data_IF_926556366288
#
_entry.id   IF_926556366288
#
_cell.length_a   1.000
_cell.length_b   1.000
_cell.length_c   1.000
_cell.angle_alpha   90.00
_cell.angle_beta   90.00
_cell.angle_gamma   90.00
#
_symmetry.space_group_name_H-M   'P 1'
#
loop_
_entity.id
_entity.type
_entity.pdbx_description
1 polymer ?
#
# COMPACT_ATOMS: atom_id res chain seq x y z
N UNK A 1 3.99 27.22 18.70
CA UNK A 1 3.44 26.44 17.37
C UNK A 1 3.29 25.19 17.37
N UNK A 2 2.42 24.00 17.57
CA UNK A 2 3.33 22.64 17.46
C UNK A 2 2.64 22.59 15.19
N UNK A 3 3.76 22.33 14.78
CA UNK A 3 3.33 21.88 13.54
C UNK A 3 2.54 20.71 13.45
N UNK A 4 1.37 20.94 12.19
CA UNK A 4 0.92 19.87 12.14
C UNK A 4 0.99 18.93 12.05
N UNK A 5 1.09 17.33 12.56
CA UNK A 5 1.26 15.83 12.81
C UNK A 5 1.81 15.74 11.06
N UNK A 6 0.91 16.20 10.15
CA UNK A 6 1.24 16.23 8.17
C UNK A 6 1.08 17.75 8.50
N UNK A 7 1.76 17.93 7.06
CA UNK A 7 2.30 19.00 6.52
C UNK A 7 0.38 19.92 5.81
N UNK A 8 -0.39 18.78 5.80
CA UNK A 8 -1.75 18.89 5.79
C UNK A 8 -2.80 18.08 5.41
N UNK A 9 -3.78 18.19 5.84
CA UNK A 9 -5.21 17.14 6.45
C UNK A 9 -4.73 16.32 5.15
N UNK A 10 -4.72 14.54 6.51
CA UNK A 10 -4.80 13.84 5.56
C UNK A 10 -5.61 13.28 4.22
N UNK A 11 -7.04 13.64 4.42
CA UNK A 11 -8.08 13.49 3.31
C UNK A 11 -7.72 14.45 2.11
N UNK A 12 -6.93 15.29 2.09
CA UNK A 12 -6.27 15.96 0.79
C UNK A 12 -4.71 16.21 0.45
N UNK A 13 -4.07 14.74 1.52
CA UNK A 13 -2.44 14.20 1.25
C UNK A 13 -2.34 13.67 0.08
N UNK A 14 -1.51 13.78 -0.98
CA UNK A 14 -1.55 12.96 -2.06
C UNK A 14 -0.61 11.80 -1.58
N UNK A 15 0.01 11.66 -0.32
CA UNK A 15 1.09 10.33 -0.19
C UNK A 15 0.22 9.62 0.95
N UNK A 16 -1.06 10.73 1.30
CA UNK A 16 -1.78 9.66 2.29
C UNK A 16 -3.44 8.69 1.73
N UNK A 17 -4.01 9.52 0.93
CA UNK A 17 -4.85 9.50 0.41
C UNK A 17 -4.56 9.51 -1.19
N UNK A 18 -4.53 7.91 -1.91
CA UNK A 18 -4.05 7.78 -2.95
C UNK A 18 -4.80 8.24 -4.55
N UNK A 19 -6.00 8.09 -3.84
CA UNK A 19 -7.19 8.71 -5.13
C UNK A 19 -6.69 10.74 -5.40
N UNK A 20 -6.41 11.34 -4.75
CA UNK A 20 -6.12 12.92 -4.80
C UNK A 20 -4.32 12.80 -6.26
N UNK A 21 -3.34 11.81 -5.85
CA UNK A 21 -2.86 11.07 -7.09
C UNK A 21 -3.80 11.05 -8.03
N UNK A 22 -4.56 9.55 -7.45
CA UNK A 22 -5.19 9.07 -8.53
C UNK A 22 -4.25 7.92 -9.36
N UNK A 23 -4.55 7.65 -10.88
CA UNK A 23 -3.90 6.43 -11.34
C UNK A 23 -4.41 6.23 -12.60
N UNK A 24 -3.70 5.63 -13.24
CA UNK A 24 -4.16 5.26 -14.94
C UNK A 24 -3.96 3.77 -15.30
N UNK A 25 -4.49 3.20 -16.05
CA UNK A 25 -4.42 1.40 -16.86
C UNK A 25 -2.72 1.25 -17.24
N UNK A 26 -2.25 0.93 -17.28
CA UNK A 26 -0.98 0.33 -18.36
C UNK A 26 -1.13 -1.20 -18.41
N UNK A 27 0.04 -1.30 -19.66
CA UNK A 27 0.03 -2.91 -19.84
C UNK A 27 1.08 -3.33 -19.13
N UNK A 28 0.97 -4.70 -19.54
CA UNK A 28 2.17 -5.45 -18.93
C UNK A 28 2.00 -7.42 -18.37
N UNK A 29 3.47 -7.74 -17.95
CA UNK A 29 2.74 -8.81 -17.54
C UNK A 29 1.88 -9.52 -15.94
N UNK A 30 1.15 -9.89 -16.62
CA UNK A 30 0.11 -10.18 -15.31
C UNK A 30 -0.10 -11.33 -14.54
N UNK A 31 1.59 -11.01 -13.62
CA UNK A 31 1.91 -12.48 -13.04
C UNK A 31 3.45 -11.79 -12.21
N UNK A 32 4.19 -12.44 -11.07
CA UNK A 32 5.11 -12.01 -10.74
C UNK A 32 5.99 -11.35 -11.72
N UNK A 33 7.19 -10.40 -10.91
CA UNK A 33 8.09 -10.20 -12.03
C UNK A 33 9.53 -10.29 -11.20
N UNK A 34 10.39 -10.12 -11.70
CA UNK A 34 11.59 -10.20 -11.19
C UNK A 34 12.30 -9.14 -11.98
N UNK A 35 13.37 -8.22 -11.15
CA UNK A 35 14.17 -7.16 -11.72
C UNK A 35 15.26 -7.09 -11.56
N UNK A 36 16.60 -7.71 -12.47
CA UNK A 36 17.71 -7.66 -12.77
C UNK A 36 18.29 -8.55 -11.61
N UNK A 37 19.39 -9.28 -11.23
CA UNK A 37 20.09 -10.04 -10.62
C UNK A 37 20.22 -8.93 -9.84
N UNK A 38 19.42 -9.13 -8.22
CA UNK A 38 20.31 -8.55 -7.01
C UNK A 38 21.34 -9.47 -6.38
N UNK A 39 22.89 -8.99 -5.94
CA UNK A 39 23.78 -9.56 -5.43
C UNK A 39 23.19 -9.74 -3.70
N UNK A 40 22.41 -8.96 -3.03
CA UNK A 40 21.54 -9.05 -1.89
C UNK A 40 20.32 -9.67 -2.56
N UNK A 41 19.97 -11.18 -1.19
CA UNK A 41 18.76 -11.69 -1.37
C UNK A 41 17.63 -10.65 -1.14
N UNK A 42 15.86 -11.53 -0.81
CA UNK A 42 15.03 -11.27 -0.44
C UNK A 42 15.14 -9.89 1.24
N UNK A 43 14.62 -9.15 1.21
CA UNK A 43 14.30 -8.32 2.64
C UNK A 43 13.14 -9.30 3.22
N UNK A 44 14.25 -9.72 4.23
CA UNK A 44 13.13 -10.77 4.58
C UNK A 44 12.15 -9.59 6.29
N UNK A 45 12.41 -8.31 5.96
CA UNK A 45 11.45 -7.19 6.76
C UNK A 45 10.18 -7.04 5.83
N UNK A 46 10.69 -6.85 4.32
CA UNK A 46 9.16 -6.90 3.77
C UNK A 46 7.83 -7.31 3.64
N UNK A 47 7.13 -6.41 3.75
CA UNK A 47 5.09 -7.03 4.19
C UNK A 47 5.27 -8.26 3.13
N UNK A 48 4.49 -8.98 3.20
CA UNK A 48 4.00 -10.15 2.65
C UNK A 48 2.76 -9.71 1.94
N UNK A 49 2.16 -9.84 0.87
CA UNK A 49 1.14 -9.56 0.42
C UNK A 49 0.26 -10.80 0.27
N UNK A 50 0.79 -11.75 0.21
CA UNK A 50 -0.08 -13.19 0.29
C UNK A 50 -1.32 -13.13 1.51
N UNK A 51 -0.12 -13.15 3.04
CA UNK A 51 -1.04 -12.80 4.56
C UNK A 51 -2.24 -12.31 4.03
N UNK A 52 -2.48 -10.68 2.76
CA UNK A 52 -3.79 -10.12 3.05
C UNK A 52 -4.94 -11.62 2.98
N UNK A 53 -4.62 -12.62 2.90
CA UNK A 53 -5.85 -13.76 2.49
C UNK A 53 -5.79 -14.96 3.41
N UNK A 54 -7.08 -15.54 4.02
CA UNK A 54 -6.85 -16.23 4.31
C UNK A 54 -7.56 -17.19 3.70
N UNK A 55 -6.96 -18.92 3.78
CA UNK A 55 -5.44 -18.98 3.50
C UNK A 55 -4.86 -18.03 2.73
N UNK A 56 -3.34 -17.71 3.39
CA UNK A 56 -2.69 -16.70 2.53
C UNK A 56 -2.04 -17.83 0.94
N UNK A 57 -2.17 -16.97 -0.06
CA UNK A 57 -2.03 -17.62 -1.21
C UNK A 57 -1.52 -16.26 -1.97
N UNK A 58 -1.02 -16.64 -3.55
CA UNK A 58 -0.94 -15.53 -4.70
C UNK A 58 -2.34 -15.59 -5.52
N UNK A 59 -3.32 -14.55 -5.21
CA UNK A 59 -4.11 -14.13 -6.71
C UNK A 59 -4.07 -13.83 -7.95
N UNK A 60 -4.77 -14.06 -8.68
CA UNK A 60 -4.74 -14.26 -10.28
C UNK A 60 -4.41 -12.66 -10.11
N UNK A 61 -3.95 -11.76 -10.97
CA UNK A 61 -3.42 -10.20 -10.88
C UNK A 61 -4.97 -10.14 -12.17
N UNK A 62 -5.50 -8.68 -12.21
CA UNK A 62 -6.72 -8.91 -13.21
C UNK A 62 -5.99 -7.47 -13.78
N UNK A 63 -5.56 -6.25 -13.15
CA UNK A 63 -5.25 -5.38 -14.06
C UNK A 63 -3.81 -4.66 -13.30
N UNK A 64 -3.59 -3.73 -14.19
CA UNK A 64 -2.46 -3.41 -13.92
C UNK A 64 -2.50 -1.66 -13.94
N UNK A 65 -1.58 -1.03 -12.98
CA UNK A 65 -1.88 0.77 -12.86
C UNK A 65 -1.00 1.45 -12.56
N UNK A 66 -0.83 2.44 -13.22
CA UNK A 66 0.53 3.53 -13.01
C UNK A 66 -0.25 4.71 -11.92
N UNK A 67 0.24 4.74 -11.09
CA UNK A 67 -0.05 5.72 -9.77
C UNK A 67 0.67 7.15 -10.45
N UNK A 68 0.10 8.38 -10.49
CA UNK A 68 0.18 9.76 -10.88
C UNK A 68 1.20 10.25 -9.64
N UNK A 69 2.45 11.09 -10.33
CA UNK A 69 3.34 11.27 -9.45
C UNK A 69 2.30 12.68 -9.13
N UNK A 70 3.13 13.17 -7.91
CA UNK A 70 2.61 14.36 -7.29
C UNK A 70 3.73 15.56 -7.33
N UNK A 71 3.44 16.67 -8.24
CA UNK A 71 4.61 17.55 -8.51
C UNK A 71 4.56 18.59 -7.55
N UNK A 72 5.46 18.74 -6.18
CA UNK A 72 5.32 19.73 -4.88
C UNK A 72 5.67 21.24 -5.39
N UNK A 73 6.04 21.40 -6.60
CA UNK A 73 6.62 22.89 -6.76
C UNK A 73 5.75 23.30 -7.57
N UNK A 74 4.57 22.91 -8.36
CA UNK A 74 3.48 23.58 -8.45
C UNK A 74 2.45 24.18 -8.02
N UNK A 75 1.27 25.21 -8.10
CA UNK A 75 0.61 25.85 -7.28
C UNK A 75 -1.17 25.63 -8.58
N UNK A 76 -2.07 25.49 -7.79
CA UNK A 76 -2.54 25.66 -6.17
C UNK A 76 -3.60 24.06 -6.25
N UNK A 77 -3.78 23.77 -4.46
CA UNK A 77 -3.20 24.36 -3.35
C UNK A 77 -2.25 23.86 -2.60
N UNK A 78 -1.63 23.16 -3.21
CA UNK A 78 0.03 23.05 -2.95
C UNK A 78 0.66 21.64 -3.36
N UNK A 79 1.15 21.90 -4.82
CA UNK A 79 1.50 20.92 -5.62
C UNK A 79 0.08 20.22 -6.41
N UNK A 80 0.53 19.61 -7.39
CA UNK A 80 -0.68 19.54 -7.94
C UNK A 80 -0.21 17.98 -9.14
N UNK A 81 -0.96 17.29 -10.19
CA UNK A 81 -1.13 16.07 -10.72
C UNK A 81 0.27 15.99 -11.17
N UNK A 82 0.72 15.02 -11.12
CA UNK A 82 1.94 14.96 -12.43
C UNK A 82 1.89 13.86 -13.61
N UNK A 83 2.83 13.21 -14.47
CA UNK A 83 2.88 12.64 -15.20
C UNK A 83 2.45 11.27 -14.38
N UNK A 84 2.43 10.04 -15.18
CA UNK A 84 2.58 8.81 -14.77
C UNK A 84 3.89 8.48 -13.80
N UNK A 85 4.15 7.58 -12.90
CA UNK A 85 5.04 7.48 -12.20
C UNK A 85 5.99 6.33 -13.44
N UNK A 86 6.89 6.71 -14.08
CA UNK A 86 7.78 5.32 -14.96
C UNK A 86 8.76 4.84 -14.22
N UNK A 87 9.51 4.40 -12.98
CA UNK A 87 10.54 4.42 -12.62
C UNK A 87 9.76 2.60 -12.93
N UNK A 88 8.92 1.95 -12.60
CA UNK A 88 8.13 1.13 -12.52
C UNK A 88 7.33 0.88 -13.73
N UNK A 89 6.56 -0.16 -14.59
CA UNK A 89 5.43 0.08 -15.23
C UNK A 89 4.63 -0.50 -14.93
N UNK A 90 4.75 -0.19 -13.44
CA UNK A 90 3.57 -1.17 -12.63
C UNK A 90 3.43 -0.67 -11.27
N UNK A 91 2.93 0.44 -10.62
CA UNK A 91 3.12 1.06 -9.60
C UNK A 91 1.68 0.61 -8.64
N UNK A 92 0.73 0.02 -9.57
CA UNK A 92 -0.82 -0.37 -8.84
C UNK A 92 -1.32 -1.31 -9.39
N UNK A 93 -1.72 -2.77 -8.50
CA UNK A 93 -1.88 -3.55 -8.84
C UNK A 93 -3.53 -3.97 -8.89
N UNK A 94 -4.28 -4.39 -9.04
CA UNK A 94 -5.34 -5.11 -9.12
C UNK A 94 -5.22 -6.76 -8.68
N UNK A 95 -6.36 -7.42 -7.99
CA UNK A 95 -6.09 -8.67 -7.51
C UNK A 95 -7.42 -9.40 -6.82
N UNK A 96 -7.32 -10.61 -7.94
CA UNK A 96 -8.40 -11.20 -7.82
C UNK A 96 -8.93 -11.76 -6.24
N UNK A 97 -10.26 -11.45 -5.85
CA UNK A 97 -10.78 -11.95 -5.03
C UNK A 97 -12.00 -13.05 -4.51
N UNK A 98 -12.35 -13.85 -4.02
CA UNK A 98 -14.05 -14.26 -3.98
C UNK A 98 -14.75 -13.02 -3.53
N UNK A 99 -15.85 -12.77 -4.08
CA UNK A 99 -16.77 -11.97 -3.30
C UNK A 99 -16.99 -11.85 -2.18
N UNK A 100 -16.85 -10.75 -1.68
CA UNK A 100 -16.81 -10.94 0.48
C UNK A 100 -15.92 -11.27 0.96
N UNK A 101 -14.94 -11.41 0.27
CA UNK A 101 -13.28 -12.08 0.81
C UNK A 101 -13.18 -11.54 2.38
N UNK A 102 -12.46 -11.81 2.85
CA UNK A 102 -11.96 -11.11 4.36
C UNK A 102 -10.89 -10.35 3.66
N UNK A 103 -10.21 -9.24 4.17
CA UNK A 103 -9.11 -8.91 3.82
C UNK A 103 -8.20 -7.96 5.04
N UNK A 104 -6.90 -8.98 4.93
CA UNK A 104 -5.87 -8.49 6.36
C UNK A 104 -5.08 -7.68 5.92
N UNK A 105 -4.42 -7.23 6.41
CA UNK A 105 -2.70 -6.29 5.80
C UNK A 105 -1.80 -7.23 5.29
N UNK A 106 -1.24 -7.03 4.73
CA UNK A 106 0.33 -7.58 3.74
C UNK A 106 0.84 -8.21 5.65
N UNK A 107 1.10 -9.67 5.74
CA UNK A 107 1.89 -9.82 6.59
C UNK A 107 3.01 -9.74 6.76
N UNK A 108 3.74 -9.39 8.29
CA UNK A 108 4.80 -8.76 8.06
C UNK A 108 5.69 -9.31 9.87
N UNK A 109 6.63 -9.49 9.48
CA UNK A 109 7.61 -9.99 10.57
C UNK A 109 8.01 -9.24 11.71
N UNK A 110 8.57 -8.05 11.72
CA UNK A 110 8.95 -7.36 12.80
C UNK A 110 7.31 -6.77 13.08
N UNK A 111 7.67 -5.73 14.42
CA UNK A 111 6.83 -5.14 15.32
C UNK A 111 6.85 -3.84 15.49
N UNK A 112 5.83 -3.02 15.08
CA UNK A 112 6.17 -1.37 15.28
C UNK A 112 5.92 -1.33 16.56
N UNK A 113 5.19 -1.54 17.62
CA UNK A 113 4.81 -1.76 18.94
C UNK A 113 4.83 -3.22 20.19
N UNK A 114 4.85 -2.93 21.02
CA UNK A 114 4.43 -4.41 21.98
C UNK A 114 3.45 -4.60 21.42
N UNK A 115 2.77 -5.58 21.95
CA UNK A 115 1.62 -6.60 21.82
C UNK A 115 1.45 -6.89 20.40
N UNK A 116 2.47 -7.07 19.29
CA UNK A 116 2.45 -7.62 18.23
C UNK A 116 1.78 -7.08 17.00
N UNK A 117 1.98 -5.59 17.37
CA UNK A 117 1.30 -4.51 15.93
C UNK A 117 2.32 -4.13 15.22
N UNK A 118 1.89 -4.58 13.40
CA UNK A 118 2.93 -4.66 12.56
C UNK A 118 2.55 -2.70 11.83
N UNK A 119 1.28 -2.47 11.63
CA UNK A 119 0.99 -1.45 10.94
C UNK A 119 0.64 -0.27 11.68
N UNK A 120 0.49 0.88 11.61
CA UNK A 120 -0.04 2.03 11.75
C UNK A 120 -0.69 2.62 10.77
N UNK A 121 -2.59 3.08 10.62
CA UNK A 121 -3.65 3.29 10.22
C UNK A 121 -2.95 4.61 9.87
N UNK A 122 -2.30 5.47 8.77
CA UNK A 122 -2.57 6.70 8.22
C UNK A 122 -3.47 7.34 7.62
N UNK A 123 -4.18 6.20 6.95
CA UNK A 123 -5.91 6.85 6.69
C UNK A 123 -6.53 6.18 6.12
N UNK A 124 -8.12 6.38 6.55
CA UNK A 124 -8.76 5.46 6.57
C UNK A 124 -10.17 5.97 5.41
N UNK A 125 -11.13 5.43 5.16
CA UNK A 125 -12.63 5.56 4.58
C UNK A 125 -12.69 4.67 4.00
N UNK A 126 -14.66 4.54 3.53
CA UNK A 126 -15.08 3.69 2.97
C UNK A 126 -14.49 2.51 1.84
N UNK A 127 -13.87 2.87 0.85
CA UNK A 127 -13.03 2.68 0.33
C UNK A 127 -11.60 2.38 -0.19
N UNK A 128 -10.60 2.63 0.84
CA UNK A 128 -9.73 2.86 1.11
C UNK A 128 -8.99 3.03 2.26
N UNK A 129 -7.59 2.68 2.30
CA UNK A 129 -6.51 2.10 3.33
C UNK A 129 -5.38 2.69 3.27
N UNK A 130 -4.88 3.10 3.74
CA UNK A 130 -3.30 3.33 3.85
C UNK A 130 -2.52 3.24 5.18
N UNK A 131 -1.75 1.85 5.10
CA UNK A 131 -0.67 2.01 6.22
C UNK A 131 0.22 2.26 6.17
N UNK A 132 1.47 2.60 7.34
CA UNK A 132 2.41 1.88 7.42
C UNK A 132 3.24 0.88 7.99
N UNK A 133 4.44 0.98 8.12
CA UNK A 133 4.97 -0.55 8.66
C UNK A 133 6.06 -0.02 9.76
N UNK A 134 5.64 1.07 10.03
CA UNK A 134 6.44 2.28 11.07
C UNK A 134 5.78 2.81 12.09
N UNK A 135 6.23 3.18 13.03
CA UNK A 135 5.35 4.28 14.02
C UNK A 135 5.15 5.64 13.53
N UNK A 136 5.27 6.20 12.72
CA UNK A 136 5.56 7.51 12.59
C UNK A 136 4.43 8.09 11.63
N UNK A 137 3.60 8.79 11.84
CA UNK A 137 2.54 9.71 11.49
C UNK A 137 2.90 9.95 9.90
N UNK A 138 3.45 9.49 9.17
CA UNK A 138 4.57 10.32 7.76
C UNK A 138 4.27 8.87 6.53
N UNK A 139 4.58 9.27 5.64
CA UNK A 139 4.69 8.66 4.18
C UNK A 139 6.44 7.70 3.71
N UNK A 140 6.84 9.43 4.36
CA UNK A 140 8.07 9.49 3.62
C UNK A 140 9.35 8.14 3.74
N UNK A 141 8.97 7.30 5.50
CA UNK A 141 9.47 6.00 5.86
C UNK A 141 9.03 4.71 5.70
N UNK A 142 9.89 4.61 5.49
CA UNK A 142 10.03 2.72 5.99
C UNK A 142 8.65 2.02 4.56
N UNK A 143 8.48 0.84 4.06
CA UNK A 143 6.97 0.48 3.99
C UNK A 143 6.03 0.80 4.34
N UNK A 144 5.54 1.50 3.21
CA UNK A 144 3.76 1.94 2.89
C UNK A 144 2.96 0.95 1.67
N UNK A 145 1.31 0.85 2.67
CA UNK A 145 0.45 0.51 1.60
C UNK A 145 -0.33 1.09 1.46
N UNK A 146 -0.76 1.07 0.10
CA UNK A 146 -2.46 1.89 -0.28
C UNK A 146 -3.04 0.44 -0.32
N UNK A 147 -4.48 0.24 -0.28
CA UNK A 147 -5.52 -0.61 -0.62
C UNK A 147 -6.47 0.42 -0.91
N UNK A 148 -6.69 -0.65 -2.15
CA UNK A 148 -8.17 0.76 -2.67
C UNK A 148 -9.18 -0.30 -3.11
N UNK A 149 -9.94 0.25 -3.11
CA UNK A 149 -11.56 -0.40 -3.89
C UNK A 149 -12.01 -1.63 -3.51
N UNK A 150 -12.05 -1.53 -2.07
CA UNK A 150 -12.83 -2.38 -1.34
C UNK A 150 -13.41 -2.05 -0.02
N UNK A 151 -14.45 -2.87 0.38
CA UNK A 151 -15.17 -1.88 1.85
C UNK A 151 -14.28 -2.17 2.91
N UNK A 152 -13.99 -1.04 3.53
CA UNK A 152 -12.69 -1.31 4.85
C UNK A 152 -13.96 -1.13 5.87
N UNK A 153 -13.47 -1.92 7.29
CA UNK A 153 -14.04 -1.92 8.47
C UNK A 153 -14.61 -0.75 8.70
N UNK A 154 -16.14 -0.21 8.98
CA UNK A 154 -16.66 0.60 9.46
C UNK A 154 -16.24 1.16 10.99
N UNK A 155 -16.01 -0.04 11.92
CA UNK A 155 -15.48 0.27 12.87
C UNK A 155 -14.26 0.84 13.00
N UNK A 156 -13.21 0.38 12.03
CA UNK A 156 -11.89 0.73 11.82
C UNK A 156 -11.91 2.15 11.28
N UNK A 157 -12.45 2.34 10.19
CA UNK A 157 -13.13 4.00 10.20
C UNK A 157 -13.27 4.51 10.90
N UNK A 158 -14.11 4.56 11.76
CA UNK A 158 -14.68 5.64 12.45
C UNK A 158 -13.54 5.79 14.08
N UNK A 159 -12.98 4.49 13.88
CA UNK A 159 -11.77 4.57 15.08
C UNK A 159 -11.07 5.61 14.34
N UNK A 160 -10.33 5.23 12.96
CA UNK A 160 -9.44 6.70 12.68
C UNK A 160 -9.88 7.75 12.33
N UNK A 161 -11.74 8.07 11.83
CA UNK A 161 -11.55 9.11 11.71
C UNK A 161 -11.66 9.84 12.90
N UNK A 162 -12.40 9.76 13.92
CA UNK A 162 -12.22 10.08 15.46
C UNK A 162 -10.69 10.40 16.38
N UNK A 163 -9.66 9.85 15.80
CA UNK A 163 -8.49 10.04 16.54
C UNK A 163 -7.67 11.43 15.51
N UNK A 164 -8.26 10.80 14.09
CA UNK A 164 -7.40 12.22 13.12
C UNK A 164 -8.55 13.68 13.96
N UNK A 165 -9.58 13.44 14.08
CA UNK A 165 -10.14 14.82 14.96
C UNK A 165 -9.64 15.07 16.03
N UNK A 166 -9.34 14.18 16.72
CA UNK A 166 -8.48 14.41 17.67
C UNK A 166 -6.96 14.56 17.86
N UNK A 167 -6.61 15.02 16.55
CA UNK A 167 -5.43 15.90 16.62
C UNK A 167 -4.25 14.51 16.27
N UNK A 168 -4.45 13.46 15.58
CA UNK A 168 -3.41 12.49 14.98
C UNK A 168 -2.10 12.24 16.44
N UNK A 169 -2.43 12.32 17.79
CA UNK A 169 -1.18 11.86 18.88
C UNK A 169 -0.95 10.26 18.88
N UNK A 170 -2.48 9.77 18.23
CA UNK A 170 -2.39 8.21 18.42
C UNK A 170 -3.22 7.90 16.85
N UNK A 171 -2.75 6.74 16.34
CA UNK A 171 -3.68 6.24 15.59
C UNK A 171 -4.04 5.06 15.46
N UNK A 172 -4.91 4.32 14.91
CA UNK A 172 -5.17 2.86 14.90
C UNK A 172 -3.81 1.79 14.62
N UNK A 173 -3.38 0.66 14.99
CA UNK A 173 -2.42 -0.09 14.64
C UNK A 173 -3.35 -1.34 14.89
N UNK A 174 -2.67 -2.19 13.59
CA UNK A 174 -3.21 -2.93 13.08
C UNK A 174 -2.33 -4.35 13.41
N UNK A 175 -2.80 -5.85 13.54
CA UNK A 175 -1.76 -6.73 13.30
C UNK A 175 -1.61 -7.27 12.55
N UNK A 176 -0.83 -8.55 12.04
CA UNK A 176 -1.63 -9.81 10.92
C UNK A 176 -2.65 -10.46 11.36
N UNK A 177 -3.37 -10.59 9.88
CA UNK A 177 -4.93 -11.52 10.23
C UNK A 177 -5.73 -10.46 10.83
N UNK A 178 -5.52 -9.67 11.13
CA UNK A 178 -6.81 -9.03 11.73
C UNK A 178 -7.35 -8.47 10.42
N UNK A 179 -9.06 -8.41 10.70
CA UNK A 179 -9.53 -8.03 9.39
C UNK A 179 -10.02 -6.39 8.84
N UNK A 180 -9.44 -5.79 8.51
CA UNK A 180 -9.14 -4.53 7.85
C UNK A 180 -10.79 -4.34 6.99
N UNK A 181 -11.25 -5.10 6.30
CA UNK A 181 -12.51 -4.83 5.69
C UNK A 181 -12.88 -6.20 4.70
N UNK A 182 -13.21 -6.01 3.77
CA UNK A 182 -14.02 -7.22 2.61
C UNK A 182 -13.95 -6.76 1.43
N UNK A 183 -13.34 -7.26 0.29
CA UNK A 183 -13.64 -7.47 -1.70
C UNK A 183 -14.82 -7.62 -2.07
N UNK A 184 -15.76 -6.85 -1.47
CA UNK A 184 -16.83 -6.73 -1.53
C UNK A 184 -17.64 -6.74 -3.45
N UNK A 185 -16.18 -6.18 -4.32
CA UNK A 185 -16.52 -6.66 -5.89
C UNK A 185 -15.25 -7.82 -6.00
N UNK A 186 -14.97 -8.66 -5.72
CA UNK A 186 -14.49 -9.51 -6.03
C UNK A 186 -13.07 -9.41 -6.69
N UNK A 187 -12.61 -7.92 -6.18
CA UNK A 187 -11.47 -7.39 -6.27
C UNK A 187 -10.66 -6.39 -5.33
N UNK A 188 -9.49 -6.72 -4.91
CA UNK A 188 -9.10 -5.74 -4.16
C UNK A 188 -7.48 -4.93 -4.85
N UNK A 189 -7.34 -3.57 -4.88
CA UNK A 189 -5.88 -2.66 -5.20
C UNK A 189 -5.09 -2.68 -4.70
N UNK A 190 -3.95 -2.76 -4.42
CA UNK A 190 -2.63 -2.33 -3.74
C UNK A 190 -1.52 -1.90 -4.34
N UNK A 191 -1.14 -0.38 -4.03
CA UNK A 191 0.13 -0.14 -3.85
C UNK A 191 1.28 -0.08 -2.92
N UNK A 192 2.52 -0.40 -3.44
CA UNK A 192 3.69 -0.66 -2.74
C UNK A 192 4.73 0.97 -2.69
N UNK A 193 5.10 1.14 -1.31
CA UNK A 193 5.78 2.22 -1.54
C UNK A 193 7.03 1.65 -0.54
N UNK A 194 8.30 2.18 -0.97
CA UNK A 194 9.27 2.26 0.52
C UNK A 194 10.17 3.50 0.87
N UNK A 195 9.82 4.51 1.73
CA UNK A 195 10.82 5.63 1.93
C UNK A 195 10.49 6.55 1.18
N UNK A 196 8.74 7.04 0.61
CA UNK A 196 8.57 7.84 -0.37
C UNK A 196 7.94 7.48 -1.89
N UNK A 197 9.06 6.03 -1.97
CA UNK A 197 8.92 6.04 -3.44
C UNK A 197 7.96 4.83 -4.13
N UNK A 198 7.24 4.89 -4.92
CA UNK A 198 6.30 3.65 -5.16
C UNK A 198 7.05 2.35 -6.07
N UNK A 199 7.00 1.48 -5.52
CA UNK A 199 7.28 0.19 -6.20
C UNK A 199 6.33 -0.49 -7.21
N UNK A 200 7.04 -1.82 -7.87
CA UNK A 200 5.82 -2.36 -8.49
C UNK A 200 5.63 -3.59 -7.72
N UNK A 201 4.12 -3.79 -7.42
CA UNK A 201 3.55 -4.77 -6.39
C UNK A 201 3.67 -6.15 -6.84
N UNK A 202 4.46 -6.54 -7.64
CA UNK A 202 4.61 -7.57 -8.68
C UNK A 202 5.76 -7.95 -8.31
N UNK A 203 6.54 -7.61 -7.12
CA UNK A 203 8.47 -8.19 -7.61
C UNK A 203 8.41 -8.94 -6.20
N UNK A 204 8.33 -10.11 -7.14
CA UNK A 204 8.89 -11.14 -6.16
C UNK A 204 9.58 -11.43 -4.67
N UNK A 205 10.92 -10.50 -4.99
CA UNK A 205 11.83 -10.78 -4.13
C UNK A 205 11.40 -9.84 -2.39
N UNK A 206 10.36 -8.74 -3.08
CA UNK A 206 10.30 -7.77 -1.93
C UNK A 206 8.72 -8.44 -1.04
N UNK A 207 7.60 -8.73 -1.71
CA UNK A 207 6.40 -9.02 -1.45
C UNK A 207 5.77 -10.47 -1.60
N UNK A 208 6.39 -10.91 -2.17
CA UNK A 208 6.03 -12.56 -2.16
C UNK A 208 6.74 -13.49 -2.14
N UNK A 209 7.79 -13.94 -1.36
CA UNK A 209 8.77 -14.47 -0.78
C UNK A 209 8.40 -16.28 -0.79
N UNK A 210 7.51 -16.45 -0.56
CA UNK A 210 6.74 -17.70 -0.78
C UNK A 210 6.45 -18.73 -2.06
N UNK A 211 6.38 -17.50 -3.36
CA UNK A 211 6.22 -17.53 -4.63
C UNK A 211 7.25 -17.39 -5.51
N UNK A 212 8.73 -17.40 -4.96
CA UNK A 212 9.72 -17.28 -5.88
C UNK A 212 10.25 -18.10 -6.82
N UNK A 213 9.81 -19.20 -6.89
CA UNK A 213 9.58 -20.38 -7.70
C UNK A 213 8.66 -20.12 -9.28
N UNK A 214 7.50 -18.82 -8.86
CA UNK A 214 6.57 -18.36 -9.96
C UNK A 214 7.55 -17.70 -10.93
N UNK A 215 8.26 -17.15 -10.15
CA UNK A 215 8.82 -15.78 -10.84
C UNK A 215 9.55 -15.78 -12.25
N UNK A 216 9.18 -15.74 -12.84
CA UNK A 216 9.93 -16.70 -14.56
C UNK A 216 10.22 -15.47 -15.32
N UNK A 217 9.58 -14.36 -15.18
CA UNK A 217 9.50 -13.24 -15.67
C UNK A 217 11.10 -11.61 -14.86
N UNK A 218 11.73 -11.92 -16.26
CA UNK A 218 12.79 -10.69 -16.02
C UNK A 218 12.40 -9.75 -16.15
N UNK A 219 12.71 -8.53 -15.82
CA UNK A 219 12.31 -7.38 -16.03
C UNK A 219 13.71 -6.51 -16.01
N UNK A 220 14.16 -5.67 -16.70
CA UNK A 220 15.01 -4.56 -16.26
C UNK A 220 14.85 -3.74 -15.36
N UNK A 221 16.38 -3.39 -13.90
CA UNK A 221 15.68 -2.64 -13.06
C UNK A 221 15.53 -0.93 -13.92
N UNK A 222 14.57 -0.19 -13.11
CA UNK A 222 14.21 0.84 -13.22
C UNK A 222 16.04 1.53 -13.13
N UNK A 223 16.16 3.01 -13.65
CA UNK A 223 16.89 3.76 -13.63
C UNK A 223 16.68 4.60 -12.20
#
# INVERSE_FOLDING_TARGET
MNRPPTDRPAAVHPDLNLAIRGFIATNGYLGLVTYGEDEQGPDPNAPQIDGMFAAPRLPAFRSLHQVYDWDWDCNPPAGCLGAPISDYPVTLLEMETAPNEEIAIPRRTPNIYPGDFKALVLYAEERRLTISYTRGDTAANGYLIHLEDFAVNPGLVALYQNLNAAGRSELPALRNGEIIGVADRGTVKIATRDTGRFLDPRACKDWWQGYLAQCTVQLRRPK
#
